data_IF_265247449706
#
_entry.id   IF_265247449706
#
_cell.length_a   1.000
_cell.length_b   1.000
_cell.length_c   1.000
_cell.angle_alpha   90.00
_cell.angle_beta   90.00
_cell.angle_gamma   90.00
#
_symmetry.space_group_name_H-M   'P 1'
#
loop_
_entity.id
_entity.type
_entity.pdbx_description
1 polymer ?
#
# COMPACT_ATOMS: atom_id res chain seq x y z
N UNK A 1 -58.96 -42.62 43.25
CA UNK A 1 -57.47 -43.18 42.31
C UNK A 1 -57.64 -42.11 41.07
N UNK A 2 -56.57 -41.04 41.28
CA UNK A 2 -56.08 -40.22 39.94
C UNK A 2 -54.65 -40.24 40.02
N UNK A 3 -54.05 -40.81 38.70
CA UNK A 3 -52.83 -40.50 38.42
C UNK A 3 -51.90 -39.43 37.35
N UNK A 4 -51.03 -38.35 38.14
CA UNK A 4 -50.90 -37.43 37.07
C UNK A 4 -50.20 -37.57 36.10
N UNK A 5 -50.66 -37.56 34.98
CA UNK A 5 -49.97 -37.80 33.42
C UNK A 5 -49.09 -36.49 33.88
N UNK A 6 -46.97 -37.24 33.74
CA UNK A 6 -46.35 -36.12 33.75
C UNK A 6 -46.17 -35.50 31.79
N UNK A 7 -46.51 -34.26 31.64
CA UNK A 7 -46.25 -33.95 30.37
C UNK A 7 -44.54 -33.38 30.30
N UNK A 8 -43.96 -33.79 29.87
CA UNK A 8 -42.66 -33.68 29.44
C UNK A 8 -42.84 -32.33 28.42
N UNK A 9 -42.25 -31.24 29.20
CA UNK A 9 -41.47 -29.88 28.40
C UNK A 9 -39.94 -29.81 27.77
N UNK A 10 -40.50 -30.17 26.34
CA UNK A 10 -39.43 -30.06 25.45
C UNK A 10 -38.63 -28.73 25.03
N UNK A 11 -37.60 -29.25 26.34
CA UNK A 11 -36.62 -28.40 26.21
C UNK A 11 -36.17 -28.43 24.84
N UNK A 12 -35.96 -27.56 23.51
CA UNK A 12 -35.67 -26.36 23.31
C UNK A 12 -34.40 -25.60 23.83
N UNK A 13 -33.32 -26.12 22.99
CA UNK A 13 -32.24 -25.49 22.61
C UNK A 13 -31.81 -26.48 21.21
N UNK A 14 -31.32 -25.83 20.27
CA UNK A 14 -30.73 -26.42 18.68
C UNK A 14 -30.27 -25.73 18.54
N UNK A 15 -29.58 -24.63 19.31
CA UNK A 15 -28.57 -23.21 18.46
C UNK A 15 -27.02 -23.26 19.39
N UNK A 16 -26.61 -24.28 19.34
CA UNK A 16 -25.41 -24.06 20.44
C UNK A 16 -24.39 -25.11 20.47
N UNK A 17 -24.15 -25.57 19.40
CA UNK A 17 -22.68 -26.22 19.31
C UNK A 17 -21.68 -25.66 18.13
N UNK A 18 -21.38 -24.69 18.29
CA UNK A 18 -20.07 -24.32 17.55
C UNK A 18 -19.06 -24.82 18.61
N UNK A 19 -18.21 -25.98 18.71
CA UNK A 19 -17.81 -26.56 19.37
C UNK A 19 -16.33 -25.20 19.53
N UNK A 20 -16.10 -24.81 20.76
CA UNK A 20 -15.23 -23.88 20.99
C UNK A 20 -13.60 -24.37 20.58
N UNK A 21 -13.15 -25.16 20.72
CA UNK A 21 -11.82 -25.53 20.01
C UNK A 21 -11.05 -25.44 18.63
N UNK A 22 -12.53 -25.49 17.95
CA UNK A 22 -12.36 -25.77 16.40
C UNK A 22 -12.14 -23.48 15.74
N UNK A 23 -13.02 -22.57 16.83
CA UNK A 23 -12.94 -21.53 16.73
C UNK A 23 -11.47 -21.15 17.64
N UNK A 24 -10.92 -21.53 18.18
CA UNK A 24 -9.15 -21.45 18.99
C UNK A 24 -8.47 -21.26 17.75
N UNK A 25 -8.30 -22.90 16.91
CA UNK A 25 -7.94 -23.66 16.05
C UNK A 25 -7.69 -22.16 14.99
N UNK A 26 -8.97 -21.86 14.63
CA UNK A 26 -8.86 -20.73 13.45
C UNK A 26 -8.23 -19.36 13.68
N UNK A 27 -8.80 -19.06 15.35
CA UNK A 27 -7.78 -17.43 15.90
C UNK A 27 -6.83 -17.74 15.80
N UNK A 28 -6.40 -18.87 16.61
CA UNK A 28 -4.58 -18.86 16.21
C UNK A 28 -4.03 -19.07 14.95
N UNK A 29 -4.47 -19.61 13.92
CA UNK A 29 -4.07 -19.60 12.55
C UNK A 29 -4.30 -17.66 12.21
N UNK A 30 -5.14 -17.19 11.85
CA UNK A 30 -5.10 -16.10 11.67
C UNK A 30 -4.22 -15.22 12.58
N UNK A 31 -4.17 -15.15 13.91
CA UNK A 31 -2.99 -14.23 14.49
C UNK A 31 -2.03 -15.28 14.06
N UNK A 32 -1.48 -15.63 13.53
CA UNK A 32 -0.35 -16.52 13.38
C UNK A 32 0.11 -15.55 11.79
N UNK A 33 -0.56 -15.61 11.05
CA UNK A 33 -0.84 -15.37 9.46
C UNK A 33 -0.34 -13.92 10.08
N UNK A 34 -1.53 -13.18 10.59
CA UNK A 34 -1.08 -11.60 11.03
C UNK A 34 0.11 -11.34 11.51
N UNK A 35 0.46 -12.42 12.67
CA UNK A 35 2.24 -11.82 13.02
C UNK A 35 3.32 -11.82 12.01
N UNK A 36 3.33 -13.23 11.23
CA UNK A 36 4.09 -13.60 10.33
C UNK A 36 4.13 -12.95 8.94
N UNK A 37 3.18 -11.77 9.00
CA UNK A 37 2.85 -10.55 7.76
C UNK A 37 3.38 -9.43 7.95
N UNK A 38 4.01 -8.99 9.46
CA UNK A 38 4.62 -8.20 10.18
C UNK A 38 6.22 -7.82 10.24
N UNK A 39 6.68 -6.81 9.46
CA UNK A 39 8.28 -6.45 9.69
C UNK A 39 8.82 -5.21 10.07
N UNK A 40 10.23 -4.96 9.99
CA UNK A 40 10.07 -3.75 10.11
C UNK A 40 10.40 -2.81 9.13
N UNK A 41 9.43 -1.93 9.02
CA UNK A 41 9.98 -0.84 8.14
C UNK A 41 11.12 -0.09 8.59
N UNK A 42 12.37 -0.40 7.10
CA UNK A 42 13.52 0.38 6.91
C UNK A 42 13.74 2.11 7.12
N UNK A 43 12.69 2.80 6.62
CA UNK A 43 12.65 3.68 6.86
C UNK A 43 11.83 4.02 7.82
N UNK A 44 10.86 4.26 9.11
CA UNK A 44 10.31 4.71 9.99
C UNK A 44 10.53 3.71 11.21
N UNK A 45 11.15 2.40 11.13
CA UNK A 45 11.42 1.46 12.21
C UNK A 45 10.35 1.05 13.16
N UNK A 46 9.40 1.03 12.48
CA UNK A 46 8.09 0.41 12.91
C UNK A 46 7.53 -1.05 12.58
N UNK A 47 7.05 -1.85 13.45
CA UNK A 47 6.58 -2.85 12.83
C UNK A 47 5.49 -2.83 12.31
N UNK A 48 5.15 -3.12 11.45
CA UNK A 48 4.02 -2.31 10.44
C UNK A 48 4.08 -3.99 9.19
N UNK A 49 2.75 -3.90 8.89
CA UNK A 49 2.91 -4.56 6.82
C UNK A 49 3.56 -4.00 5.81
N UNK A 50 4.71 -4.60 5.87
CA UNK A 50 5.85 -3.81 4.65
C UNK A 50 5.71 -4.72 3.41
N UNK A 51 6.27 -4.16 2.29
CA UNK A 51 6.20 -4.50 1.16
C UNK A 51 8.00 -4.31 1.10
N UNK A 52 8.35 -5.23 0.28
CA UNK A 52 9.97 -5.13 -0.34
C UNK A 52 10.44 -4.29 -1.51
N UNK A 53 10.72 -3.67 -1.00
CA UNK A 53 11.33 -2.62 -2.03
C UNK A 53 13.07 -2.54 -2.32
N UNK A 54 13.27 -2.44 -3.76
CA UNK A 54 14.50 -2.48 -4.02
C UNK A 54 15.10 -0.88 -4.25
N UNK A 55 16.29 -0.16 -3.32
CA UNK A 55 16.92 0.46 -3.18
C UNK A 55 17.93 0.86 -4.15
N UNK A 56 17.76 1.87 -5.46
CA UNK A 56 18.27 1.87 -6.62
C UNK A 56 18.34 0.41 -7.23
N UNK A 57 19.51 -0.09 -7.22
CA UNK A 57 19.83 -1.66 -8.17
C UNK A 57 20.40 -2.69 -6.98
N UNK A 58 20.42 -2.61 -5.61
CA UNK A 58 21.27 -3.35 -4.75
C UNK A 58 20.68 -4.17 -3.60
N UNK A 59 20.04 -2.66 -3.12
CA UNK A 59 19.74 -3.06 -1.64
C UNK A 59 18.08 -3.36 -1.73
N UNK A 60 17.65 -4.90 -1.17
CA UNK A 60 16.32 -5.18 -0.49
C UNK A 60 16.07 -4.98 0.73
N UNK A 61 15.06 -3.94 0.98
CA UNK A 61 14.62 -3.32 2.04
C UNK A 61 13.14 -3.24 2.20
N UNK A 62 12.88 -3.40 3.12
CA UNK A 62 11.11 -3.72 3.85
C UNK A 62 10.68 -2.29 4.06
N UNK A 63 9.17 -1.61 3.37
CA UNK A 63 9.10 -0.70 3.45
C UNK A 63 7.63 -0.30 3.69
N UNK A 64 7.22 0.13 5.13
CA UNK A 64 5.64 0.43 5.06
C UNK A 64 5.22 0.98 4.03
N UNK A 65 3.63 0.62 3.49
CA UNK A 65 2.88 1.71 2.51
C UNK A 65 2.77 3.05 2.35
N UNK A 66 3.02 3.50 3.51
CA UNK A 66 3.35 5.28 3.63
C UNK A 66 4.73 5.99 3.16
N UNK A 67 5.58 4.85 3.77
CA UNK A 67 7.41 5.10 3.15
C UNK A 67 7.29 4.99 2.18
N UNK A 68 6.96 3.63 1.06
CA UNK A 68 6.84 3.22 -0.03
C UNK A 68 6.29 4.70 -0.98
N UNK A 69 5.26 5.16 -0.52
CA UNK A 69 4.37 6.28 -1.47
C UNK A 69 5.44 7.31 -1.05
N UNK A 70 6.34 8.10 0.04
CA UNK A 70 7.20 8.97 -0.18
C UNK A 70 8.04 8.82 -0.90
N UNK A 71 8.58 7.32 -1.44
CA UNK A 71 9.68 7.29 -2.40
C UNK A 71 9.46 7.07 -3.80
N UNK A 72 8.54 7.01 -4.20
CA UNK A 72 7.92 6.87 -5.84
C UNK A 72 8.11 8.32 -6.23
N UNK A 73 7.22 9.10 -5.31
CA UNK A 73 6.92 10.85 -5.58
C UNK A 73 8.14 11.31 -5.65
N UNK A 74 9.76 10.99 -5.64
CA UNK A 74 10.90 11.66 -5.65
C UNK A 74 11.36 11.00 -7.26
N UNK A 75 10.44 10.90 -7.84
CA UNK A 75 10.70 10.33 -9.46
C UNK A 75 11.79 11.55 -9.71
N UNK A 76 12.90 12.23 -9.96
CA UNK A 76 13.40 13.03 -10.47
C UNK A 76 12.47 13.71 -11.91
N UNK A 77 12.13 15.18 -12.01
CA UNK A 77 11.40 15.85 -13.21
C UNK A 77 12.45 15.36 -14.21
N UNK A 78 11.72 14.57 -14.95
CA UNK A 78 12.44 13.93 -16.89
C UNK A 78 13.05 15.79 -16.96
N UNK A 79 14.45 16.13 -17.42
CA UNK A 79 14.58 17.18 -17.84
C UNK A 79 13.74 17.82 -19.21
N UNK A 80 12.84 18.22 -19.09
CA UNK A 80 12.03 19.23 -20.28
C UNK A 80 13.04 19.57 -21.63
N UNK A 81 13.80 18.98 -22.10
CA UNK A 81 14.09 19.14 -23.02
C UNK A 81 13.38 20.90 -23.58
N UNK A 82 14.37 21.46 -23.29
CA UNK A 82 14.09 22.82 -24.03
C UNK A 82 14.08 22.73 -25.52
N UNK A 83 13.15 23.30 -26.06
CA UNK A 83 13.36 23.58 -27.53
C UNK A 83 14.40 24.67 -27.79
N UNK A 84 15.78 24.50 -28.36
CA UNK A 84 17.02 25.17 -28.58
C UNK A 84 16.63 26.17 -29.12
N UNK A 85 16.16 27.38 -28.83
CA UNK A 85 16.04 28.56 -29.44
C UNK A 85 16.89 28.63 -30.32
N UNK A 86 16.60 28.69 -31.92
CA UNK A 86 17.20 29.08 -32.80
C UNK A 86 17.90 30.57 -32.47
N UNK A 87 19.33 30.85 -32.68
CA UNK A 87 19.57 32.33 -32.15
C UNK A 87 19.37 33.02 -33.46
N UNK A 88 18.64 34.17 -33.47
CA UNK A 88 18.28 35.46 -33.51
C UNK A 88 19.32 35.52 -35.09
N UNK A 89 18.54 35.56 -36.05
CA UNK A 89 19.10 36.60 -37.35
C UNK A 89 18.41 37.67 -37.10
N UNK A 90 19.48 38.99 -36.88
CA UNK A 90 18.90 39.75 -37.19
C UNK A 90 18.51 40.96 -38.05
N UNK A 91 17.97 41.26 -38.85
CA UNK A 91 18.02 42.19 -39.94
C UNK A 91 18.77 43.26 -40.01
N UNK A 92 19.27 43.85 -40.80
CA UNK A 92 20.38 44.59 -40.73
C UNK A 92 19.84 44.97 -42.69
N UNK A 93 18.84 45.95 -42.68
CA UNK A 93 18.63 46.76 -43.91
C UNK A 93 18.93 48.03 -43.54
N UNK A 94 19.83 48.79 -44.37
CA UNK A 94 19.13 50.02 -44.59
C UNK A 94 19.64 50.33 -46.35
N UNK A 95 18.37 50.94 -46.76
CA UNK A 95 18.26 51.79 -48.36
C UNK A 95 18.80 53.36 -47.92
N UNK A 96 19.68 53.25 -48.48
CA UNK A 96 19.77 54.59 -49.51
C UNK A 96 21.38 55.29 -49.91
N UNK A 97 21.59 55.20 -51.36
CA UNK A 97 22.29 55.90 -52.66
C UNK A 97 21.98 57.22 -52.18
N UNK A 98 23.71 57.73 -52.07
CA UNK A 98 23.54 58.95 -52.74
C UNK A 98 24.93 59.24 -52.97
N UNK A 99 25.11 60.24 -53.69
CA UNK A 99 26.33 60.49 -54.58
C UNK A 99 27.01 59.35 -55.88
N UNK A 100 26.92 59.60 -57.10
CA UNK A 100 27.18 61.07 -57.57
C UNK A 100 26.29 61.26 -59.15
#
# INVERSE_FOLDING_TARGET
>A
MFRPTAIKAKTGDDMTELTPAKDWVRMRDNIQRAVLSLDICWKCQRVTECQKYILGNMVLVWLCQGCLEEMEDIRPEQPRCRPRRTHRDKASRPNDSCDV
#
